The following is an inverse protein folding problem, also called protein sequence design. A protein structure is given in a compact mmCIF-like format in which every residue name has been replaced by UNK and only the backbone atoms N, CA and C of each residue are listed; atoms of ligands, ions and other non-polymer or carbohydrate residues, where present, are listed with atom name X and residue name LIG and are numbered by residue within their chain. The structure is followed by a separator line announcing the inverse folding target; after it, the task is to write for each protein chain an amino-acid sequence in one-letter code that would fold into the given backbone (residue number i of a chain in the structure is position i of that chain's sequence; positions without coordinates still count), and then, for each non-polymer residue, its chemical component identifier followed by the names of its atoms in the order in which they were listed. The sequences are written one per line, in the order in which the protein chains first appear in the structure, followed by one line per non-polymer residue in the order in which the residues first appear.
data_IF_133862458270
#
_entry.id   IF_133862458270
#
_cell.length_a   1.000
_cell.length_b   1.000
_cell.length_c   1.000
_cell.angle_alpha   90.00
_cell.angle_beta   90.00
_cell.angle_gamma   90.00
#
_symmetry.space_group_name_H-M   'P 1'
#
loop_
_entity.id
_entity.type
_entity.pdbx_description
1 polymer ?
#
# COMPACT_ATOMS: atom_id res chain seq x y z
N UNK A 1 21.42 11.75 -24.60
CA UNK A 1 21.68 11.07 -23.39
C UNK A 1 20.80 9.49 -23.36
N UNK A 2 21.43 8.58 -23.04
CA UNK A 2 20.56 6.93 -22.62
C UNK A 2 19.91 7.17 -21.30
N UNK A 3 18.70 6.69 -21.25
CA UNK A 3 17.86 7.04 -19.68
C UNK A 3 17.54 5.71 -20.13
N UNK A 4 17.67 4.92 -18.33
CA UNK A 4 17.16 3.55 -18.17
C UNK A 4 15.92 4.21 -18.02
N UNK A 5 14.80 2.91 -18.58
CA UNK A 5 13.36 2.56 -18.54
C UNK A 5 13.39 1.94 -17.09
N UNK A 6 12.55 2.47 -16.35
CA UNK A 6 11.58 2.03 -15.03
C UNK A 6 10.32 1.53 -15.76
N UNK A 7 9.58 0.84 -14.60
CA UNK A 7 8.08 0.10 -14.80
C UNK A 7 7.84 -0.12 -13.43
N UNK A 8 6.76 1.02 -12.98
CA UNK A 8 6.27 1.11 -11.82
C UNK A 8 4.43 1.13 -11.78
N UNK A 9 3.99 0.26 -10.49
CA UNK A 9 2.57 -0.41 -10.62
C UNK A 9 2.17 0.63 -8.91
N UNK A 10 1.76 1.79 -9.89
CA UNK A 10 0.90 3.25 -8.70
C UNK A 10 -0.21 2.03 -8.21
N UNK A 11 -0.45 2.39 -6.85
CA UNK A 11 -2.04 2.05 -6.54
C UNK A 11 -2.86 3.24 -6.10
N UNK A 12 -2.32 4.51 -6.28
CA UNK A 12 -3.44 5.42 -6.23
C UNK A 12 -3.16 6.83 -6.78
N UNK A 13 -4.15 7.00 -8.48
CA UNK A 13 -4.68 5.90 -8.63
C UNK A 13 -3.92 4.00 -8.76
N UNK A 14 -4.68 3.22 -9.20
CA UNK A 14 -4.51 1.84 -9.79
C UNK A 14 -3.53 2.44 -11.37
N UNK A 15 -2.41 2.10 -11.46
CA UNK A 15 -1.92 2.88 -13.16
C UNK A 15 -0.33 1.53 -13.45
N UNK A 16 -0.47 1.50 -14.29
CA UNK A 16 1.29 0.32 -15.14
C UNK A 16 1.39 2.21 -15.46
N UNK A 17 2.86 2.33 -15.03
CA UNK A 17 3.30 3.82 -15.34
C UNK A 17 5.20 2.92 -15.71
N UNK A 18 5.30 3.43 -17.31
CA UNK A 18 6.69 3.40 -17.54
C UNK A 18 7.40 4.66 -17.32
N UNK A 19 8.81 4.90 -16.82
CA UNK A 19 9.40 6.49 -16.53
C UNK A 19 10.69 6.21 -16.86
N UNK A 20 11.21 7.17 -17.07
CA UNK A 20 12.97 7.46 -17.44
C UNK A 20 13.27 8.16 -15.88
N UNK A 21 12.97 8.12 -14.88
CA UNK A 21 13.15 8.33 -13.48
C UNK A 21 13.23 7.06 -12.53
N UNK A 22 14.34 7.27 -11.99
CA UNK A 22 14.58 5.97 -10.84
C UNK A 22 13.60 6.53 -9.69
N UNK A 23 13.25 5.54 -8.84
CA UNK A 23 11.73 5.29 -7.93
C UNK A 23 12.25 6.42 -7.17
N UNK A 24 13.03 6.89 -6.75
CA UNK A 24 13.42 8.33 -5.54
C UNK A 24 12.49 9.58 -6.49
N UNK A 25 12.97 9.98 -7.86
CA UNK A 25 12.56 10.83 -8.26
C UNK A 25 11.13 10.66 -8.82
N UNK A 26 10.60 9.52 -8.98
CA UNK A 26 9.52 9.12 -10.20
C UNK A 26 8.23 9.52 -8.78
N UNK A 27 8.73 8.60 -7.51
CA UNK A 27 7.81 8.82 -5.85
C UNK A 27 7.89 10.24 -5.75
N UNK A 28 8.56 11.20 -5.76
CA UNK A 28 8.51 12.74 -5.57
C UNK A 28 7.59 13.16 -6.68
N UNK A 29 8.03 13.41 -8.09
CA UNK A 29 7.40 13.52 -9.33
C UNK A 29 5.27 13.41 -9.04
N UNK A 30 5.55 12.12 -8.58
CA UNK A 30 4.00 11.82 -8.47
C UNK A 30 3.08 12.02 -7.14
N UNK A 31 3.97 12.54 -6.08
CA UNK A 31 3.33 13.04 -5.43
C UNK A 31 3.24 14.49 -5.19
N UNK A 32 4.33 15.37 -5.68
CA UNK A 32 3.98 16.95 -5.90
C UNK A 32 4.19 17.61 -7.34
N UNK A 33 4.40 16.27 -8.53
CA UNK A 33 3.67 16.82 -9.78
C UNK A 33 4.92 17.99 -10.30
N UNK A 34 5.44 17.79 -11.56
CA UNK A 34 6.11 18.39 -12.01
C UNK A 34 6.30 20.24 -11.84
N UNK A 35 5.43 21.02 -10.91
CA UNK A 35 5.19 21.81 -10.72
C UNK A 35 5.09 22.21 -9.76
N UNK A 36 5.01 21.22 -8.42
CA UNK A 36 4.78 21.60 -6.97
C UNK A 36 3.61 21.80 -6.87
N UNK A 37 2.36 21.79 -7.34
CA UNK A 37 1.32 22.39 -7.18
C UNK A 37 0.19 21.16 -6.58
N UNK A 38 0.66 19.93 -7.09
CA UNK A 38 0.02 18.35 -6.32
C UNK A 38 0.91 18.32 -5.05
N UNK A 39 -0.58 17.47 -3.93
CA UNK A 39 0.34 17.11 -2.73
C UNK A 39 -0.63 15.96 -3.29
N UNK A 40 0.38 15.10 -2.19
CA UNK A 40 -0.55 13.20 -2.10
C UNK A 40 0.47 12.41 -1.93
N UNK A 41 0.42 11.80 -0.79
CA UNK A 41 0.61 10.50 -0.73
C UNK A 41 0.60 9.79 -1.87
N UNK A 42 1.94 8.81 -2.26
CA UNK A 42 1.74 7.78 -3.35
C UNK A 42 2.67 6.15 -3.21
N UNK A 43 2.12 5.47 -3.39
CA UNK A 43 2.66 4.17 -2.96
C UNK A 43 2.74 3.68 -4.03
N UNK A 44 4.03 2.86 -4.53
CA UNK A 44 4.27 2.21 -5.85
C UNK A 44 5.73 1.27 -5.94
N UNK A 45 5.16 0.45 -6.60
CA UNK A 45 6.18 -1.13 -6.64
C UNK A 45 7.10 -0.63 -7.72
N UNK A 46 8.20 -1.10 -7.63
CA UNK A 46 9.12 -1.45 -9.27
C UNK A 46 8.67 -2.77 -9.56
N UNK A 47 8.63 -2.63 -10.79
CA UNK A 47 8.26 -3.93 -11.73
C UNK A 47 9.30 -4.36 -12.45
N UNK A 48 9.36 -5.39 -12.53
CA UNK A 48 10.45 -6.15 -13.64
C UNK A 48 10.27 -5.23 -14.66
N UNK A 49 11.58 -4.45 -15.66
CA UNK A 49 11.68 -4.10 -16.79
C UNK A 49 11.34 -5.00 -17.87
N UNK A 50 11.49 -6.37 -17.59
CA UNK A 50 11.75 -7.68 -18.41
C UNK A 50 10.41 -8.31 -18.88
N UNK A 51 9.24 -7.99 -17.60
CA UNK A 51 8.09 -8.46 -17.80
C UNK A 51 7.24 -8.53 -19.09
N UNK A 52 6.80 -9.58 -19.77
CA UNK A 52 6.14 -9.85 -20.50
C UNK A 52 4.65 -9.84 -20.71
N UNK A 53 3.91 -9.04 -21.48
CA UNK A 53 2.26 -9.23 -21.13
C UNK A 53 1.69 -9.62 -22.16
N UNK A 54 0.82 -10.17 -22.69
CA UNK A 54 -0.60 -10.31 -23.54
C UNK A 54 -1.95 -8.64 -23.22
N UNK A 55 -1.54 -8.51 -22.05
CA UNK A 55 -2.33 -7.79 -21.36
C UNK A 55 -2.33 -6.43 -21.75
N UNK A 56 -0.88 -6.24 -21.06
CA UNK A 56 -0.66 -4.19 -21.45
C UNK A 56 -0.04 -4.22 -23.05
N UNK A 57 0.18 -3.30 -23.43
CA UNK A 57 1.47 -2.83 -24.72
C UNK A 57 2.49 -2.26 -24.06
N UNK A 58 3.07 -3.64 -23.69
CA UNK A 58 4.79 -2.74 -23.36
C UNK A 58 5.48 -2.26 -24.45
N UNK A 59 5.09 -3.12 -25.55
CA UNK A 59 6.04 -2.50 -27.31
C UNK A 59 5.89 -1.24 -27.09
N UNK A 60 4.91 -0.34 -26.66
CA UNK A 60 5.03 1.32 -26.95
C UNK A 60 6.00 2.28 -26.17
N UNK A 61 6.27 1.17 -24.88
CA UNK A 61 7.85 1.67 -24.32
C UNK A 61 8.20 2.36 -24.91
N UNK A 62 8.83 1.80 -26.12
CA UNK A 62 9.77 2.06 -26.99
C UNK A 62 9.32 3.20 -27.79
N UNK A 63 8.24 3.55 -28.21
CA UNK A 63 7.82 5.08 -28.82
C UNK A 63 7.59 5.83 -27.67
N UNK A 64 7.33 6.10 -26.86
CA UNK A 64 6.27 6.69 -26.14
C UNK A 64 7.27 7.26 -24.34
N UNK A 65 7.78 5.98 -23.93
CA UNK A 65 8.88 6.42 -22.72
C UNK A 65 9.86 6.97 -23.77
N UNK A 66 10.09 8.28 -24.52
CA UNK A 66 11.13 8.59 -25.14
C UNK A 66 11.49 10.17 -24.24
N UNK A 67 12.48 10.55 -24.53
CA UNK A 67 13.02 11.76 -23.64
C UNK A 67 12.30 13.11 -24.24
N UNK A 68 12.31 13.86 -24.07
CA UNK A 68 11.67 15.27 -24.51
C UNK A 68 12.32 16.08 -25.41
N UNK A 69 11.74 16.80 -26.61
CA UNK A 69 12.54 17.66 -27.36
C UNK A 69 14.02 18.34 -26.75
N UNK A 70 14.02 18.95 -25.57
CA UNK A 70 14.60 19.62 -24.75
C UNK A 70 15.97 18.31 -24.14
N UNK A 71 15.74 16.97 -24.60
CA UNK A 71 16.40 16.16 -23.79
C UNK A 71 16.36 15.23 -22.66
N UNK A 72 14.73 16.23 -21.86
CA UNK A 72 14.69 15.93 -20.39
C UNK A 72 14.26 14.61 -20.72
N UNK A 73 14.34 13.84 -19.31
CA UNK A 73 13.67 12.55 -18.76
C UNK A 73 12.26 12.31 -19.34
N UNK A 74 11.40 11.27 -19.76
CA UNK A 74 10.31 11.50 -19.65
C UNK A 74 9.70 10.76 -18.17
N UNK A 75 9.06 11.98 -17.89
CA UNK A 75 8.67 11.35 -16.56
C UNK A 75 7.55 10.48 -15.89
N UNK A 76 6.73 10.35 -16.99
CA UNK A 76 5.70 9.40 -16.58
C UNK A 76 5.29 8.98 -18.41
N UNK A 77 4.52 7.66 -18.45
CA UNK A 77 3.86 7.03 -19.53
C UNK A 77 2.77 6.24 -18.89
N UNK A 78 1.56 6.34 -19.39
CA UNK A 78 0.65 5.41 -18.34
C UNK A 78 0.16 4.39 -19.40
N UNK A 79 0.30 2.97 -19.05
CA UNK A 79 0.26 1.90 -20.08
C UNK A 79 -1.24 1.44 -19.64
N UNK A 80 -1.72 1.57 -18.80
CA UNK A 80 -2.91 0.78 -18.22
C UNK A 80 -3.41 1.68 -16.92
N UNK A 81 -4.66 1.76 -16.90
CA UNK A 81 -4.97 2.59 -15.11
C UNK A 81 -6.61 1.35 -14.72
N UNK A 82 -6.35 0.02 -15.21
CA UNK A 82 -7.20 -0.74 -15.23
C UNK A 82 -6.84 -1.99 -14.67
N UNK A 83 -7.21 -3.01 -13.91
CA UNK A 83 -7.10 -4.08 -13.59
C UNK A 83 -5.62 -4.44 -13.86
N UNK A 84 -4.59 -3.90 -13.01
CA UNK A 84 -3.30 -3.75 -13.57
C UNK A 84 -2.73 -4.77 -12.53
N UNK A 85 -2.99 -4.70 -10.69
CA UNK A 85 -2.90 -5.62 -9.99
C UNK A 85 -2.70 -7.32 -10.20
N UNK A 86 -4.10 -7.60 -11.11
CA UNK A 86 -4.76 -8.67 -11.58
C UNK A 86 -3.60 -8.99 -12.52
N UNK A 87 -3.60 -8.43 -13.45
CA UNK A 87 -2.78 -8.86 -14.30
C UNK A 87 -1.24 -8.78 -14.38
N UNK A 88 -0.21 -8.46 -13.43
CA UNK A 88 1.25 -8.57 -13.22
C UNK A 88 1.04 -9.87 -12.51
N UNK A 89 1.61 -10.86 -12.76
CA UNK A 89 2.81 -11.83 -11.67
C UNK A 89 3.08 -11.36 -10.60
N UNK A 90 2.95 -12.03 -9.57
CA UNK A 90 3.70 -11.35 -7.94
C UNK A 90 4.95 -11.83 -8.34
N UNK A 91 5.87 -12.72 -9.06
CA UNK A 91 7.08 -12.68 -9.24
C UNK A 91 8.12 -11.30 -9.98
N UNK A 92 6.93 -10.58 -10.61
CA UNK A 92 7.79 -9.41 -11.01
C UNK A 92 7.62 -8.08 -10.06
N UNK A 93 7.16 -8.41 -9.17
CA UNK A 93 6.88 -7.45 -8.11
C UNK A 93 8.28 -7.07 -7.64
N UNK A 94 8.77 -5.93 -7.09
CA UNK A 94 10.23 -5.74 -6.69
C UNK A 94 10.21 -4.79 -5.44
N UNK A 95 10.58 -3.95 -5.30
CA UNK A 95 10.49 -3.33 -3.61
C UNK A 95 9.92 -2.70 -3.97
N UNK A 96 8.96 -2.05 -2.63
CA UNK A 96 8.06 -1.00 -2.25
C UNK A 96 8.16 0.29 -2.00
N UNK A 97 7.55 1.26 -2.37
CA UNK A 97 8.29 2.82 -2.39
C UNK A 97 6.93 3.29 -1.69
N UNK A 98 7.35 3.92 -0.40
CA UNK A 98 5.94 4.69 0.17
C UNK A 98 6.60 6.38 0.05
N UNK A 99 5.96 7.19 -0.42
CA UNK A 99 6.27 8.43 -0.73
C UNK A 99 5.45 9.53 0.27
N UNK A 100 5.77 10.27 0.83
CA UNK A 100 4.72 11.20 1.67
C UNK A 100 4.22 12.41 0.36
N UNK A 101 3.65 12.67 1.06
CA UNK A 101 2.65 14.20 0.63
C UNK A 101 3.50 15.33 -0.19
N UNK A 102 5.11 15.42 0.11
CA UNK A 102 5.41 16.61 0.49
C UNK A 102 6.86 15.91 -0.55
N UNK A 103 6.45 14.06 -1.14
CA UNK A 103 7.73 13.74 -1.98
C UNK A 103 8.51 13.27 -1.39
N UNK A 104 8.56 13.10 -0.44
CA UNK A 104 9.93 12.14 0.41
C UNK A 104 9.58 10.69 -0.13
N UNK A 105 10.84 9.94 -0.38
CA UNK A 105 10.39 8.58 -0.50
C UNK A 105 11.23 7.19 0.66
N UNK A 106 10.82 6.34 0.60
CA UNK A 106 10.83 5.04 1.58
C UNK A 106 11.01 3.82 0.43
N UNK A 107 12.18 3.19 0.86
CA UNK A 107 12.31 2.23 -0.51
C UNK A 107 11.93 0.84 1.17
N UNK A 108 10.99 0.02 0.78
CA UNK A 108 10.58 -1.34 1.30
C UNK A 108 11.51 -2.58 0.36
N UNK A 109 11.75 -3.13 0.41
CA UNK A 109 12.56 -4.54 0.17
C UNK A 109 11.74 -5.89 0.67
N UNK A 110 11.17 -6.84 -0.01
CA UNK A 110 10.49 -7.99 0.38
C UNK A 110 11.43 -8.32 1.39
N UNK A 111 10.97 -8.90 2.38
CA UNK A 111 11.91 -9.95 3.78
C UNK A 111 10.73 -11.09 4.03
N UNK A 112 11.31 -11.48 4.91
CA UNK A 112 10.80 -12.49 5.81
C UNK A 112 9.61 -12.40 7.07
N UNK A 113 8.89 -12.85 6.72
CA UNK A 113 7.56 -12.51 7.87
C UNK A 113 7.84 -13.39 8.75
N UNK A 114 7.82 -12.68 9.86
CA UNK A 114 7.72 -13.79 11.47
C UNK A 114 6.73 -14.32 11.11
N UNK A 115 7.19 -16.47 11.70
CA UNK A 115 6.22 -17.37 11.90
C UNK A 115 5.81 -17.02 13.53
N UNK A 116 4.57 -16.61 13.73
CA UNK A 116 3.54 -16.95 14.78
C UNK A 116 3.28 -15.84 15.78
N UNK A 117 2.18 -14.95 15.31
CA UNK A 117 1.83 -13.58 16.64
C UNK A 117 1.00 -14.77 17.30
N UNK A 118 1.09 -14.77 18.74
CA UNK A 118 -0.32 -15.11 19.87
C UNK A 118 -1.39 -14.54 18.89
N UNK A 119 -2.67 -14.96 19.66
CA UNK A 119 -4.06 -14.41 19.16
C UNK A 119 -4.24 -13.41 19.29
N UNK A 120 -4.84 -12.42 18.39
CA UNK A 120 -4.64 -11.05 18.34
C UNK A 120 -6.09 -10.78 17.30
N UNK A 121 -6.57 -10.03 17.87
CA UNK A 121 -7.13 -8.97 16.78
C UNK A 121 -6.93 -8.54 15.95
N UNK A 122 -6.84 -8.51 14.42
CA UNK A 122 -5.87 -7.51 13.31
C UNK A 122 -6.93 -6.44 12.57
N UNK A 123 -6.02 -5.01 12.10
CA UNK A 123 -6.64 -4.11 11.36
C UNK A 123 -6.42 -4.56 9.94
N UNK A 124 -6.99 -4.62 8.90
CA UNK A 124 -6.16 -4.08 7.46
C UNK A 124 -6.80 -2.86 7.03
N UNK A 125 -5.70 -2.34 6.50
CA UNK A 125 -6.48 -1.44 5.09
C UNK A 125 -5.90 -2.13 3.84
N UNK A 126 -6.57 -2.35 3.40
CA UNK A 126 -6.44 -2.60 2.32
C UNK A 126 -6.27 -1.48 1.06
N UNK A 127 -5.23 -1.65 -0.03
CA UNK A 127 -4.74 -0.79 -0.75
C UNK A 127 -5.30 -0.27 -2.55
N UNK A 128 -5.31 -1.95 -3.03
CA UNK A 128 -5.65 -2.41 -4.35
C UNK A 128 -5.97 -3.88 -4.40
N UNK A 129 -6.83 -4.37 -4.92
CA UNK A 129 -7.76 -3.52 -6.17
C UNK A 129 -8.53 -1.97 -5.18
N UNK A 130 -9.09 -1.99 -4.05
CA UNK A 130 -10.02 -1.46 -3.38
C UNK A 130 -9.48 -1.39 -2.22
N UNK A 131 -10.06 -0.24 -1.58
CA UNK A 131 -9.20 0.12 -0.36
C UNK A 131 -10.15 0.27 1.13
N UNK A 132 -10.95 -0.67 1.51
CA UNK A 132 -11.91 -1.04 2.25
C UNK A 132 -10.55 -1.22 4.00
N UNK A 133 -11.24 -0.84 4.93
CA UNK A 133 -10.33 -1.35 6.54
C UNK A 133 -11.43 -2.20 6.65
N UNK A 134 -10.48 -3.00 7.01
CA UNK A 134 -11.33 -4.32 7.68
C UNK A 134 -10.60 -5.38 9.10
N UNK A 135 -11.57 -5.55 9.88
CA UNK A 135 -11.19 -6.32 11.80
C UNK A 135 -11.14 -7.60 11.41
N UNK A 136 -10.42 -8.27 11.36
CA UNK A 136 -10.23 -9.50 11.77
C UNK A 136 -9.20 -10.07 12.22
N UNK A 137 -9.87 -11.56 12.64
CA UNK A 137 -9.26 -12.57 13.13
C UNK A 137 -8.13 -13.32 12.42
N UNK A 138 -7.73 -13.50 11.09
CA UNK A 138 -7.25 -13.81 10.52
C UNK A 138 -5.83 -13.28 10.99
N UNK A 139 -4.47 -13.70 10.78
CA UNK A 139 -3.19 -13.18 10.76
C UNK A 139 -2.79 -13.27 8.92
N UNK A 140 -1.91 -11.81 8.66
CA UNK A 140 -2.18 -11.33 7.57
C UNK A 140 -2.00 -12.82 6.45
N UNK A 141 -1.31 -13.52 6.58
CA UNK A 141 -1.40 -15.00 5.30
C UNK A 141 -3.03 -15.38 5.36
N UNK A 142 -3.49 -15.83 6.89
CA UNK A 142 -4.77 -15.91 6.39
C UNK A 142 -5.66 -15.26 6.01
N UNK A 143 -5.58 -13.67 6.05
CA UNK A 143 -6.33 -12.65 5.84
C UNK A 143 -6.71 -13.14 4.62
N UNK A 144 -5.27 -13.12 3.70
CA UNK A 144 -4.59 -12.82 2.27
C UNK A 144 -5.85 -14.09 1.44
N UNK A 145 -5.37 -15.36 2.16
CA UNK A 145 -6.22 -16.22 1.70
C UNK A 145 -7.33 -16.33 2.05
N UNK A 146 -8.18 -15.30 2.52
CA UNK A 146 -9.43 -15.64 2.93
C UNK A 146 -10.17 -14.84 1.73
N UNK A 147 -9.25 -13.35 1.45
CA UNK A 147 -9.98 -12.43 0.49
C UNK A 147 -9.82 -12.83 -0.99
N UNK A 148 -8.55 -13.56 -1.23
CA UNK A 148 -8.59 -14.18 -2.37
C UNK A 148 -9.09 -15.74 -3.10
N UNK A 149 -9.53 -16.36 -1.82
CA UNK A 149 -10.05 -17.19 -2.39
C UNK A 149 -11.36 -16.72 -3.44
N UNK A 150 -11.44 -17.43 -4.56
CA UNK A 150 -12.52 -17.55 -5.78
C UNK A 150 -13.27 -17.73 -4.71
N UNK A 151 -13.58 -18.56 -4.49
CA UNK A 151 -14.65 -19.41 -3.80
C UNK A 151 -15.96 -19.04 -2.80
N UNK A 152 -15.45 -17.54 -2.02
CA UNK A 152 -15.95 -16.87 -1.61
C UNK A 152 -16.77 -15.68 -2.58
N UNK A 153 -17.99 -15.29 -1.96
CA UNK A 153 -18.72 -14.42 -3.10
C UNK A 153 -18.19 -13.19 -2.91
N UNK A 154 -17.09 -12.96 -2.34
CA UNK A 154 -16.94 -11.63 -2.98
C UNK A 154 -15.51 -11.94 -2.25
N UNK A 155 -14.56 -11.42 -3.47
CA UNK A 155 -13.00 -12.32 -3.78
C UNK A 155 -12.32 -11.47 -4.51
N UNK A 156 -10.98 -11.02 -4.16
CA UNK A 156 -9.86 -10.76 -5.20
C UNK A 156 -9.20 -11.36 -5.91
N UNK A 157 -8.50 -11.32 -7.14
CA UNK A 157 -7.58 -12.17 -7.81
C UNK A 157 -6.22 -12.35 -6.65
N UNK A 158 -5.78 -10.70 -6.47
CA UNK A 158 -5.03 -10.21 -5.48
C UNK A 158 -5.02 -9.54 -5.06
N UNK A 159 -4.39 -9.25 -4.04
CA UNK A 159 -4.22 -7.88 -3.13
C UNK A 159 -3.09 -7.27 -2.53
N UNK A 160 -3.41 -6.16 -1.83
CA UNK A 160 -2.02 -5.18 -1.29
C UNK A 160 -3.08 -4.51 -0.14
N UNK A 161 -2.34 -4.90 1.05
CA UNK A 161 -2.76 -4.21 2.28
C UNK A 161 -1.21 -3.93 2.99
N UNK A 162 -2.26 -3.38 3.88
CA UNK A 162 -0.99 -3.32 5.53
C UNK A 162 -1.96 -3.43 6.22
N UNK A 163 -0.83 -3.74 7.80
CA UNK A 163 -1.45 -4.03 8.90
C UNK A 163 -1.23 -2.50 9.71
N UNK A 164 -2.56 -2.53 10.49
CA UNK A 164 -2.36 -1.48 11.42
C UNK A 164 -2.48 -1.30 12.48
N UNK A 165 -1.98 -0.35 13.61
CA UNK A 165 -2.05 -0.94 15.12
C UNK A 165 -2.95 -0.81 15.90
N UNK A 166 -3.58 -1.58 16.55
CA UNK A 166 -4.64 -1.77 17.48
C UNK A 166 -4.36 -1.45 18.85
N UNK A 167 -3.29 -1.30 18.95
CA UNK A 167 -2.78 -0.95 20.26
C UNK A 167 -3.70 -2.07 21.47
N UNK A 168 -4.17 -1.50 22.94
CA UNK A 168 -4.93 -2.88 23.31
C UNK A 168 -6.06 -3.21 22.91
N UNK A 169 -6.83 -2.81 22.13
CA UNK A 169 -8.27 -3.11 21.36
C UNK A 169 -7.73 -4.60 20.55
N UNK A 170 -6.25 -4.98 19.79
CA UNK A 170 -6.02 -6.10 19.54
C UNK A 170 -6.60 -7.22 20.15
N UNK A 171 -5.91 -7.22 21.66
CA UNK A 171 -6.05 -8.01 22.70
C UNK A 171 -7.53 -8.38 23.30
N UNK A 172 -8.32 -6.98 24.15
CA UNK A 172 -9.30 -7.24 25.05
C UNK A 172 -10.13 -5.75 24.03
N UNK A 173 -11.20 -5.45 23.15
CA UNK A 173 -11.95 -4.52 22.51
C UNK A 173 -12.42 -3.67 23.83
N UNK A 174 -13.08 -4.80 24.51
CA UNK A 174 -14.38 -4.81 25.85
C UNK A 174 -13.12 -3.41 26.90
N UNK A 175 -12.08 -4.04 27.32
CA UNK A 175 -11.45 -2.70 28.43
C UNK A 175 -10.01 -2.33 27.97
N UNK A 176 -9.70 -2.49 26.05
CA UNK A 176 -8.69 -1.80 25.86
C UNK A 176 -9.00 -0.73 25.31
N UNK A 177 -7.76 0.36 25.89
CA UNK A 177 -7.61 1.89 25.98
C UNK A 177 -7.26 1.88 23.85
N UNK A 178 -8.35 2.95 23.90
CA UNK A 178 -7.97 3.76 22.48
C UNK A 178 -7.69 4.65 21.96
N UNK A 179 -7.08 4.83 23.02
CA UNK A 179 -6.13 6.29 23.23
C UNK A 179 -5.53 6.50 22.43
N UNK A 180 -5.09 7.42 21.74
CA UNK A 180 -3.69 7.91 20.75
C UNK A 180 -4.42 7.18 19.58
N UNK A 181 -5.35 6.29 19.21
CA UNK A 181 -5.86 5.82 17.64
C UNK A 181 -5.79 6.61 16.80
N UNK A 182 -5.65 6.83 15.42
CA UNK A 182 -6.41 8.17 14.66
C UNK A 182 -6.96 8.07 13.57
N UNK A 183 -8.01 6.98 14.10
CA UNK A 183 -9.10 6.03 13.48
C UNK A 183 -10.44 7.32 13.58
N UNK A 184 -11.28 7.63 12.58
CA UNK A 184 -12.23 8.70 12.58
C UNK A 184 -12.97 7.83 13.41
N UNK A 185 -13.42 6.97 13.58
CA UNK A 185 -14.93 5.93 13.61
C UNK A 185 -14.32 5.20 14.28
N UNK A 186 -13.82 5.43 15.45
CA UNK A 186 -12.68 4.64 16.55
C UNK A 186 -14.12 3.73 17.56
N UNK A 187 -15.06 4.32 17.51
CA UNK A 187 -16.30 3.46 18.54
C UNK A 187 -17.06 2.67 17.29
N UNK A 188 -16.99 2.54 15.95
CA UNK A 188 -17.62 1.36 15.78
C UNK A 188 -16.39 0.84 15.29
N UNK A 189 -15.44 0.58 15.06
CA UNK A 189 -14.18 -0.22 15.23
C UNK A 189 -13.94 -0.82 16.33
N UNK A 190 -14.33 -0.41 17.31
CA UNK A 190 -14.33 -0.84 18.53
C UNK A 190 -15.85 -2.28 19.05
N UNK A 191 -16.44 -1.31 18.12
CA UNK A 191 -17.87 -2.59 18.27
C UNK A 191 -17.76 -3.76 16.73
N UNK A 192 -17.15 -3.27 15.97
CA UNK A 192 -16.40 -4.73 14.93
C UNK A 192 -15.71 -5.58 15.71
N UNK A 193 -14.59 -5.01 16.44
CA UNK A 193 -13.75 -5.86 17.38
C UNK A 193 -14.46 -6.34 18.40
N UNK A 194 -15.45 -5.87 19.47
CA UNK A 194 -15.93 -6.90 19.73
C UNK A 194 -16.90 -7.62 19.51
N UNK A 195 -17.59 -7.88 18.41
CA UNK A 195 -18.00 -8.76 17.67
C UNK A 195 -17.35 -9.66 17.30
N UNK A 196 -15.99 -9.44 16.67
CA UNK A 196 -15.01 -10.69 16.41
C UNK A 196 -14.86 -11.17 18.14
N UNK A 197 -14.71 -10.85 18.82
CA UNK A 197 -13.82 -11.14 20.09
C UNK A 197 -14.86 -12.21 20.53
N UNK A 198 -16.57 -11.84 20.55
CA UNK A 198 -17.47 -11.96 21.20
C UNK A 198 -18.15 -13.26 20.23
N UNK A 199 -17.44 -13.78 19.35
CA UNK A 199 -17.53 -15.41 18.54
C UNK A 199 -18.27 -14.74 17.17
N UNK A 200 -18.21 -13.59 16.69
CA UNK A 200 -18.84 -13.77 15.11
C UNK A 200 -18.52 -14.64 14.03
N UNK A 201 -19.48 -15.48 13.57
CA UNK A 201 -19.55 -16.24 12.45
C UNK A 201 -18.60 -16.33 11.64
N UNK A 202 -18.11 -14.92 10.71
CA UNK A 202 -17.32 -14.84 9.77
C UNK A 202 -16.25 -14.15 10.95
N UNK A 203 -14.93 -14.57 9.64
CA UNK A 203 -13.40 -14.23 10.62
C UNK A 203 -13.15 -12.27 10.57
N UNK A 204 -14.20 -12.03 9.33
CA UNK A 204 -13.83 -10.52 8.94
C UNK A 204 -14.85 -9.31 9.11
N UNK A 205 -14.86 -8.33 9.60
CA UNK A 205 -15.87 -7.02 9.41
C UNK A 205 -15.44 -6.19 8.57
N UNK A 206 -16.02 -5.59 8.19
CA UNK A 206 -15.55 -4.24 7.41
C UNK A 206 -15.88 -3.18 7.89
N UNK A 207 -14.91 -2.17 8.34
CA UNK A 207 -14.80 -1.31 9.26
C UNK A 207 -15.64 0.12 8.53
N UNK A 208 -14.89 0.17 7.34
CA UNK A 208 -14.75 1.43 6.59
C UNK A 208 -14.51 0.70 5.00
N UNK A 209 -15.92 1.02 4.34
CA UNK A 209 -16.20 0.49 2.70
C UNK A 209 -15.48 1.16 2.03
N UNK A 210 -14.81 2.45 1.99
CA UNK A 210 -14.23 3.25 1.03
C UNK A 210 -12.86 4.07 1.79
N UNK A 211 -11.90 3.69 2.16
CA UNK A 211 -10.76 4.60 2.75
C UNK A 211 -10.70 6.10 1.72
N UNK A 212 -11.12 7.37 2.10
CA UNK A 212 -10.50 8.27 1.91
C UNK A 212 -9.34 9.30 2.51
N UNK A 213 -8.33 9.19 1.51
CA UNK A 213 -7.22 9.74 1.92
C UNK A 213 -6.19 9.11 1.71
N UNK A 214 -4.96 9.76 2.92
CA UNK A 214 -3.72 9.06 3.13
C UNK A 214 -3.32 7.95 4.28
N UNK A 215 -2.64 6.61 3.74
CA UNK A 215 -2.15 6.21 4.91
C UNK A 215 -1.70 6.84 6.04
N UNK A 216 -2.23 6.70 7.31
CA UNK A 216 -1.21 7.45 8.55
C UNK A 216 -0.23 6.14 8.39
N UNK A 217 0.64 6.20 7.98
CA UNK A 217 2.22 5.95 8.04
C UNK A 217 2.27 5.74 9.89
N UNK A 218 2.43 6.17 10.23
CA UNK A 218 2.29 5.62 12.10
C UNK A 218 1.67 4.88 12.87
N UNK A 219 0.46 4.66 11.85
CA UNK A 219 -0.38 3.39 12.29
C UNK A 219 -0.62 2.16 11.58
N UNK A 220 0.93 2.44 10.63
CA UNK A 220 1.49 0.65 10.08
C UNK A 220 1.96 -0.37 10.91
N UNK A 221 1.16 -1.32 11.46
CA UNK A 221 2.28 -2.28 12.85
C UNK A 221 3.58 -2.66 12.01
N UNK A 222 3.58 -3.39 11.27
CA UNK A 222 4.83 -4.62 10.84
C UNK A 222 4.55 -4.30 9.37
N UNK A 223 4.25 -4.57 8.65
CA UNK A 223 4.40 -3.93 6.90
C UNK A 223 3.09 -4.08 6.13
N UNK A 224 3.85 -4.11 4.98
CA UNK A 224 2.40 -4.08 3.69
C UNK A 224 2.78 -5.53 3.05
N UNK A 225 1.65 -6.37 2.21
CA UNK A 225 1.77 -7.32 1.95
C UNK A 225 1.47 -7.18 0.83
N UNK A 226 1.32 -8.38 -0.16
CA UNK A 226 1.10 -8.52 -1.41
C UNK A 226 1.01 -9.95 -1.99
N UNK A 227 -0.40 -10.17 -2.11
CA UNK A 227 -0.08 -11.65 -2.90
C UNK A 227 -1.31 -12.35 -3.51
N UNK A 228 -1.55 -13.70 -3.66
CA UNK A 228 -2.88 -14.37 -3.91
C UNK A 228 -2.84 -15.82 -3.05
N UNK A 229 -3.97 -15.99 -3.65
CA UNK A 229 -3.97 -18.16 -3.16
C UNK A 229 -2.64 -18.85 -2.73
N UNK A 230 -1.35 -18.47 -3.53
CA UNK A 230 -0.28 -19.28 -3.92
C UNK A 230 0.56 -18.44 -3.53
N UNK A 231 0.80 -17.49 -3.26
CA UNK A 231 1.98 -16.14 -3.00
C UNK A 231 1.64 -15.26 -1.99
N UNK A 232 2.81 -15.45 -1.20
CA UNK A 232 2.78 -14.51 -0.14
C UNK A 232 4.26 -13.34 -0.20
N UNK A 233 3.99 -11.94 0.10
CA UNK A 233 5.27 -11.01 -0.13
C UNK A 233 4.73 -10.25 1.14
N UNK A 234 6.11 -9.85 1.47
CA UNK A 234 5.99 -9.09 2.58
C UNK A 234 6.98 -8.18 2.59
N UNK A 235 6.83 -6.92 2.84
CA UNK A 235 7.38 -5.54 2.92
C UNK A 235 7.49 -5.00 4.16
N UNK A 236 8.63 -5.63 4.90
CA UNK A 236 8.60 -4.89 6.27
C UNK A 236 8.35 -3.30 6.32
N UNK A 237 8.01 -2.71 7.45
CA UNK A 237 7.96 -1.31 8.04
C UNK A 237 8.92 -1.08 8.86
N UNK A 238 10.26 -0.63 8.83
CA UNK A 238 10.97 -0.17 9.80
C UNK A 238 10.57 0.40 10.94
N UNK A 239 11.09 -0.37 12.37
CA UNK A 239 10.57 0.08 13.79
C UNK A 239 10.85 2.04 13.72
N UNK A 240 10.29 2.49 14.59
CA UNK A 240 10.24 3.54 14.96
C UNK A 240 11.52 4.00 14.85
N UNK A 241 12.71 3.67 16.02
CA UNK A 241 14.31 4.16 15.97
C UNK A 241 14.88 4.13 14.60
N UNK A 242 14.26 2.97 13.57
CA UNK A 242 15.19 3.40 12.49
C UNK A 242 14.67 4.28 11.37
N UNK A 243 13.44 4.40 11.39
CA UNK A 243 12.64 5.99 10.79
C UNK A 243 13.19 6.88 11.69
N UNK A 244 13.64 7.02 12.60
CA UNK A 244 13.90 7.99 13.15
C UNK A 244 15.52 8.67 13.13
N UNK A 245 16.45 7.29 13.33
CA UNK A 245 17.87 7.34 13.18
C UNK A 245 18.06 7.28 11.49
N UNK A 246 17.29 6.67 10.63
CA UNK A 246 17.83 6.51 9.04
C UNK A 246 17.00 7.11 8.38
N UNK A 247 15.43 7.32 8.90
CA UNK A 247 15.15 7.42 7.68
C UNK A 247 14.34 9.19 8.21
N UNK A 248 15.20 9.58 8.93
CA UNK A 248 14.20 11.32 9.43
C UNK A 248 13.62 11.91 8.89
N UNK A 249 14.21 12.62 7.50
CA UNK A 249 13.47 13.52 7.18
C UNK A 249 12.47 12.91 6.16
N UNK A 250 11.88 11.38 6.05
CA UNK A 250 10.98 11.09 5.53
C UNK A 250 10.06 10.59 6.89
N UNK A 251 10.37 10.53 8.07
CA UNK A 251 9.69 10.24 9.07
C UNK A 251 8.94 11.39 9.23
N UNK A 252 9.95 12.67 9.37
CA UNK A 252 9.31 13.67 10.48
C UNK A 252 7.65 13.91 8.75
N UNK A 253 8.32 13.78 7.72
CA UNK A 253 6.94 14.10 6.99
C UNK A 253 6.22 13.11 7.30
N UNK A 254 6.29 11.98 7.25
CA UNK A 254 5.11 11.16 7.34
C UNK A 254 4.44 10.79 8.64
N UNK A 255 4.67 11.99 9.68
CA UNK A 255 4.02 12.27 10.89
C UNK A 255 2.83 13.35 10.53
N UNK A 256 3.21 14.16 9.43
CA UNK A 256 2.52 15.49 9.22
C UNK A 256 1.49 15.16 8.47
N UNK A 257 0.19 14.58 8.82
CA UNK A 257 -1.02 14.74 7.93
C UNK A 257 -1.58 16.14 7.74
N UNK A 258 -1.62 16.94 7.12
CA UNK A 258 -2.02 18.10 7.11
C UNK A 258 -3.54 17.48 6.91
N UNK A 259 -4.05 17.12 7.42
CA UNK A 259 -6.14 17.13 7.76
C UNK A 259 -6.33 18.90 6.81
N UNK A 260 -6.50 18.42 5.43
CA UNK A 260 -7.11 19.28 4.74
C UNK A 260 -8.63 19.69 5.53
N UNK A 261 -8.88 20.15 6.65
CA UNK A 261 -10.42 19.93 7.12
C UNK A 261 -10.97 20.47 5.87
N UNK A 262 -12.04 19.84 5.90
CA UNK A 262 -12.87 20.07 4.46
C UNK A 262 -13.93 20.93 5.26
N UNK A 263 -13.32 22.40 4.54
CA UNK A 263 -14.65 23.65 4.43
C UNK A 263 -15.93 23.41 4.00
#
# INVERSE_FOLDING_TARGET
MDYKRHLYFSMTPESLISSMLPPEEFGHYLAVGANKRTRGQALFFEIDPNFQSDYFDLASIERRCVPHVDGQPKRSVYLSTYRVLENLPIEVFSNLYLTTYDGKVLELQPGDYPEEEPFTLHLYQELSPVPPRVASKLNPRQFMNYVTDQRNPVSFPKVVFAELILNGLAENPITGMSNNLPYQNINHLRDCLIGLYSGYEKPNKTVERFYYGDLLYRTVKNGFFLGDQDHFVYYPFPPVDQLQKLYYPWWRSALNLEFNEKK
#
